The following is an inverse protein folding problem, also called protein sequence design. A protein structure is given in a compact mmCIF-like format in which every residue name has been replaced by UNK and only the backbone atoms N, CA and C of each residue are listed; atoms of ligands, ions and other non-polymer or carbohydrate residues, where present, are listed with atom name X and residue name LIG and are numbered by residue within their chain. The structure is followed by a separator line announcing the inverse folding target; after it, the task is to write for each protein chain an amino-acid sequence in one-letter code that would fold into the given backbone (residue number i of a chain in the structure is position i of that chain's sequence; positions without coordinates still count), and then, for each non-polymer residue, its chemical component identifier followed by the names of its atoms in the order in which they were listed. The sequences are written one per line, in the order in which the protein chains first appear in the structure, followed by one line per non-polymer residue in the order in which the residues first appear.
data_IF_763998923225
#
_entry.id   IF_763998923225
#
_cell.length_a   1.000
_cell.length_b   1.000
_cell.length_c   1.000
_cell.angle_alpha   90.00
_cell.angle_beta   90.00
_cell.angle_gamma   90.00
#
_symmetry.space_group_name_H-M   'P 1'
#
loop_
_entity.id
_entity.type
_entity.pdbx_description
1 polymer ?
#
# COMPACT_ATOMS: atom_id res chain seq x y z
N UNK A 1 -5.51 1.61 16.00
CA UNK A 1 -5.25 1.27 14.12
C UNK A 1 -5.17 0.18 13.63
N UNK A 2 -5.88 -0.19 12.49
CA UNK A 2 -5.76 -1.67 11.63
C UNK A 2 -4.46 -1.30 10.90
N UNK A 3 -3.44 -2.23 11.05
CA UNK A 3 -2.48 -2.74 10.03
C UNK A 3 -2.35 -3.76 8.99
N UNK A 4 -1.87 -3.64 7.82
CA UNK A 4 -1.56 -4.38 7.12
C UNK A 4 0.19 -4.50 6.20
N UNK A 5 1.02 -5.48 6.64
CA UNK A 5 1.93 -5.16 6.14
C UNK A 5 2.49 -5.84 5.04
N UNK A 6 3.16 -5.92 4.37
CA UNK A 6 3.67 -6.44 2.89
C UNK A 6 5.02 -6.25 2.50
N UNK A 7 5.81 -7.76 2.70
CA UNK A 7 7.08 -7.58 2.44
C UNK A 7 7.30 -7.76 0.80
N UNK A 8 8.00 -7.52 0.25
CA UNK A 8 8.38 -7.15 -1.23
C UNK A 8 9.71 -6.53 -1.24
N UNK A 9 9.85 -7.36 -2.51
CA UNK A 9 11.42 -7.87 -3.27
C UNK A 9 11.24 -6.49 -4.07
N UNK A 10 12.54 -5.56 -4.20
CA UNK A 10 12.29 -4.53 -4.91
C UNK A 10 11.67 -4.40 -6.40
N UNK A 11 12.32 -5.88 -7.04
CA UNK A 11 11.75 -6.48 -8.42
C UNK A 11 10.01 -6.53 -8.29
N UNK A 12 9.47 -6.82 -7.24
CA UNK A 12 8.08 -6.50 -7.38
C UNK A 12 7.08 -5.27 -7.42
N UNK A 13 7.81 -4.07 -6.69
CA UNK A 13 7.51 -2.92 -6.59
C UNK A 13 7.58 -2.15 -7.50
N UNK A 14 6.98 -1.09 -7.75
CA UNK A 14 6.81 0.05 -8.98
C UNK A 14 7.25 1.43 -8.09
N UNK A 15 8.41 1.98 -9.07
CA UNK A 15 8.48 3.72 -8.20
C UNK A 15 8.08 4.34 -9.64
N UNK A 16 7.18 5.47 -9.15
CA UNK A 16 7.37 6.81 -10.04
C UNK A 16 8.22 6.96 -11.09
N UNK A 17 9.54 6.43 -10.80
CA UNK A 17 10.98 7.15 -11.21
C UNK A 17 11.20 5.75 -12.28
N UNK A 18 10.46 4.70 -12.24
CA UNK A 18 11.11 2.99 -12.98
C UNK A 18 10.54 3.70 -14.09
N UNK A 19 11.35 3.56 -15.04
CA UNK A 19 10.96 3.21 -16.84
C UNK A 19 10.53 1.54 -16.97
N UNK A 20 9.44 1.16 -16.61
CA UNK A 20 8.77 0.21 -16.94
C UNK A 20 8.19 0.06 -18.35
N UNK A 21 8.21 -1.00 -19.36
CA UNK A 21 7.48 -1.37 -20.20
C UNK A 21 5.88 -1.41 -19.68
N UNK A 22 5.06 -1.03 -20.43
CA UNK A 22 3.53 -0.63 -19.52
C UNK A 22 2.69 -2.11 -19.38
N UNK A 23 3.38 -3.35 -20.01
CA UNK A 23 2.69 -4.43 -19.69
C UNK A 23 3.41 -5.24 -19.16
N UNK A 24 4.87 -4.98 -18.20
CA UNK A 24 5.73 -5.46 -17.47
C UNK A 24 4.84 -4.53 -16.00
N UNK A 25 4.91 -3.12 -16.17
CA UNK A 25 3.90 -2.60 -15.14
C UNK A 25 2.33 -2.95 -14.86
N UNK A 26 1.81 -3.10 -15.78
CA UNK A 26 0.29 -4.06 -15.82
C UNK A 26 0.41 -4.98 -15.31
N UNK A 27 1.42 -6.18 -14.81
CA UNK A 27 1.41 -7.11 -14.81
C UNK A 27 2.38 -7.20 -13.18
N UNK A 28 2.96 -6.33 -13.14
CA UNK A 28 3.21 -6.03 -11.10
C UNK A 28 2.14 -5.51 -11.11
N UNK A 29 1.26 -4.45 -11.20
CA UNK A 29 0.03 -3.50 -10.48
C UNK A 29 -0.83 -4.92 -10.15
N UNK A 30 -1.03 -6.00 -10.96
CA UNK A 30 -1.95 -7.22 -10.83
C UNK A 30 -1.72 -7.52 -10.11
N UNK A 31 -0.16 -8.01 -9.88
CA UNK A 31 0.03 -8.98 -8.47
C UNK A 31 -0.17 -8.29 -7.30
N UNK A 32 0.69 -6.91 -7.06
CA UNK A 32 -0.07 -6.18 -6.17
C UNK A 32 -1.35 -6.27 -5.64
N UNK A 33 -2.34 -5.94 -6.62
CA UNK A 33 -3.46 -5.75 -6.05
C UNK A 33 -4.11 -7.21 -5.63
N UNK A 34 -3.74 -8.33 -6.45
CA UNK A 34 -4.20 -9.32 -5.77
C UNK A 34 -3.41 -10.03 -4.32
N UNK A 35 -2.04 -9.76 -4.40
CA UNK A 35 -1.87 -9.59 -3.13
C UNK A 35 -2.24 -9.30 -1.55
N UNK A 36 -3.27 -7.67 -1.99
CA UNK A 36 -3.43 -7.22 -0.68
C UNK A 36 -5.07 -7.61 -0.71
N UNK A 37 -5.34 -8.21 -1.68
CA UNK A 37 -6.78 -8.51 -1.96
C UNK A 37 -6.91 -9.79 -1.31
N UNK A 38 -6.32 -10.74 -1.36
CA UNK A 38 -6.17 -11.69 -0.49
C UNK A 38 -5.57 -11.77 0.97
N UNK A 39 -4.32 -10.87 1.14
CA UNK A 39 -4.06 -10.73 2.84
C UNK A 39 -4.83 -9.85 3.31
N UNK A 40 -5.92 -9.08 2.62
CA UNK A 40 -6.49 -8.05 3.67
C UNK A 40 -7.88 -8.87 3.71
N UNK A 41 -8.15 -9.93 3.33
CA UNK A 41 -9.73 -10.60 3.26
C UNK A 41 -10.00 -10.88 4.59
N UNK A 42 -11.25 -10.29 5.36
CA UNK A 42 -11.94 -10.30 6.26
C UNK A 42 -10.83 -9.32 7.39
N UNK A 43 -10.15 -8.84 7.33
CA UNK A 43 -9.45 -7.50 7.96
C UNK A 43 -10.20 -6.54 8.59
N UNK A 44 -11.38 -6.22 8.33
CA UNK A 44 -12.63 -5.55 9.02
C UNK A 44 -14.00 -5.99 9.23
N UNK A 45 -14.53 -6.15 9.97
CA UNK A 45 -15.63 -6.29 10.17
C UNK A 45 -17.09 -5.74 9.37
N UNK A 46 -16.66 -4.03 9.66
CA UNK A 46 -17.49 -3.03 8.37
C UNK A 46 -17.21 -2.33 7.86
N UNK A 47 -16.80 -2.48 6.55
CA UNK A 47 -16.06 -1.35 5.45
C UNK A 47 -16.11 -0.04 6.08
N UNK A 48 -14.74 1.13 5.98
CA UNK A 48 -14.81 2.28 5.91
C UNK A 48 -15.49 2.70 4.67
N UNK A 49 -16.19 4.05 4.97
CA UNK A 49 -16.75 4.54 4.15
C UNK A 49 -17.01 6.02 3.85
N UNK A 50 -17.96 6.91 2.99
CA UNK A 50 -18.08 7.96 3.56
C UNK A 50 -18.53 8.30 4.95
N UNK A 51 -19.18 7.22 5.45
CA UNK A 51 -20.29 7.49 6.38
C UNK A 51 -19.27 7.46 7.70
N UNK A 52 -18.31 6.36 7.04
CA UNK A 52 -17.28 5.55 8.22
C UNK A 52 -15.34 6.38 7.80
N UNK A 53 -15.26 7.62 7.46
CA UNK A 53 -13.96 7.50 6.60
C UNK A 53 -12.32 7.72 7.71
N UNK A 54 -11.49 6.88 6.74
CA UNK A 54 -10.23 6.85 7.64
C UNK A 54 -8.87 7.85 6.74
N UNK A 55 -8.18 7.73 7.80
CA UNK A 55 -6.75 7.98 6.94
C UNK A 55 -5.99 6.70 7.10
N UNK A 56 -4.79 6.82 5.81
CA UNK A 56 -4.05 5.70 5.52
C UNK A 56 -2.97 6.49 5.75
N UNK A 57 -1.95 5.09 6.11
CA UNK A 57 -0.61 6.10 7.11
C UNK A 57 0.36 4.97 6.36
N UNK A 58 1.24 5.08 5.22
CA UNK A 58 2.14 4.26 4.64
C UNK A 58 3.77 4.54 5.41
N UNK A 59 4.00 3.65 5.83
CA UNK A 59 5.46 3.32 6.53
C UNK A 59 6.14 2.46 5.74
N UNK A 60 7.27 2.96 5.08
CA UNK A 60 7.94 1.98 3.97
C UNK A 60 9.29 1.84 4.65
N UNK A 61 9.27 0.37 5.27
CA UNK A 61 11.42 0.16 5.46
C UNK A 61 11.91 -0.80 4.27
N UNK A 62 13.01 -0.12 3.99
CA UNK A 62 14.19 -0.22 3.53
C UNK A 62 15.25 -1.32 3.57
N UNK A 63 15.66 -2.57 2.52
CA UNK A 63 16.31 -3.43 3.45
C UNK A 63 17.95 -2.72 3.25
N UNK A 64 17.84 -1.58 2.50
CA UNK A 64 19.79 -1.15 2.95
C UNK A 64 19.34 0.55 3.70
N UNK A 65 19.94 1.20 3.92
CA UNK A 65 20.41 2.69 4.40
C UNK A 65 20.59 3.37 2.79
N UNK A 66 20.12 2.98 1.58
CA UNK A 66 20.36 3.88 0.30
C UNK A 66 19.17 4.94 0.48
N UNK A 67 19.13 6.02 0.30
CA UNK A 67 18.64 7.24 0.16
C UNK A 67 17.28 6.73 -1.19
N UNK A 68 16.16 7.22 -0.62
CA UNK A 68 14.76 7.19 -1.35
C UNK A 68 13.52 7.62 -0.70
N UNK A 69 12.76 8.10 -1.74
CA UNK A 69 11.65 9.25 -1.16
C UNK A 69 10.22 8.26 -1.19
N UNK A 70 9.90 7.88 -0.25
CA UNK A 70 8.92 7.18 0.37
C UNK A 70 7.25 7.14 -0.60
N UNK A 71 7.20 8.51 -0.82
CA UNK A 71 6.28 9.02 -2.39
C UNK A 71 6.02 8.45 -3.15
N UNK A 72 7.48 8.25 -3.53
CA UNK A 72 7.95 7.45 -4.96
C UNK A 72 7.53 5.99 -4.91
N UNK A 73 7.04 5.74 -4.12
CA UNK A 73 6.66 3.75 -4.22
C UNK A 73 5.05 4.06 -4.70
N UNK A 74 3.80 5.51 -4.66
CA UNK A 74 2.70 5.87 -4.73
C UNK A 74 2.43 4.69 -5.61
N UNK A 75 2.62 3.83 -6.60
CA UNK A 75 2.37 3.55 -7.52
C UNK A 75 2.34 2.16 -7.19
N UNK A 76 3.35 1.74 -6.30
CA UNK A 76 3.15 0.72 -5.65
C UNK A 76 1.82 0.62 -4.36
N UNK A 77 1.72 1.61 -3.68
CA UNK A 77 1.04 1.67 -2.59
C UNK A 77 -0.93 2.12 -3.13
N UNK A 78 -0.53 2.40 -4.17
CA UNK A 78 -2.29 2.33 -5.04
C UNK A 78 -2.63 1.22 -5.64
N UNK A 79 -1.60 0.43 -6.00
CA UNK A 79 -2.03 -1.27 -6.17
C UNK A 79 -2.55 -2.04 -4.96
N UNK A 80 -1.95 -1.71 -4.20
CA UNK A 80 -2.19 -2.48 -2.87
C UNK A 80 -3.20 -1.68 -2.53
N UNK A 81 -3.46 -0.48 -2.29
CA UNK A 81 -5.52 -0.31 -1.99
C UNK A 81 -6.31 -0.63 -2.86
N UNK A 82 -6.26 -0.60 -4.10
CA UNK A 82 -7.35 -1.27 -4.95
C UNK A 82 -7.56 -2.71 -4.83
N UNK A 83 -6.55 -3.36 -4.33
CA UNK A 83 -6.28 -4.63 -3.52
C UNK A 83 -7.02 -4.69 -2.15
N UNK A 84 -6.83 -3.89 -1.57
CA UNK A 84 -7.79 -3.76 -0.24
C UNK A 84 -9.23 -3.46 -0.18
N UNK A 85 -9.42 -2.30 -1.69
CA UNK A 85 -11.04 -1.71 -1.99
C UNK A 85 -11.30 -3.67 -2.33
N UNK A 86 -10.83 -4.20 -3.21
CA UNK A 86 -11.37 -6.04 -3.26
C UNK A 86 -11.87 -6.42 -2.54
N UNK A 87 -11.07 -6.34 -1.70
CA UNK A 87 -11.01 -7.03 -0.04
C UNK A 87 -11.98 -6.62 0.86
N UNK A 88 -12.38 -5.46 0.58
CA UNK A 88 -13.77 -4.82 1.16
C UNK A 88 -13.41 -4.24 2.75
N UNK A 89 -11.83 -3.67 2.31
CA UNK A 89 -11.44 -2.72 3.90
C UNK A 89 -12.31 -1.70 3.76
N UNK A 90 -12.72 -0.87 2.72
CA UNK A 90 -13.21 0.32 2.60
C UNK A 90 -14.06 0.11 1.09
N UNK A 91 -15.23 0.94 1.01
CA UNK A 91 -16.57 0.96 0.08
C UNK A 91 -15.21 1.37 -1.21
N UNK A 92 -14.62 2.26 -1.12
CA UNK A 92 -14.08 2.72 -2.36
C UNK A 92 -12.67 3.32 -1.68
N UNK A 93 -11.54 3.99 -2.82
CA UNK A 93 -10.43 4.12 -2.21
C UNK A 93 -10.56 6.33 -2.86
N UNK A 94 -12.12 6.39 -2.72
CA UNK A 94 -11.83 8.23 -3.28
C UNK A 94 -11.91 8.64 -1.85
N UNK A 95 -11.72 10.01 -2.13
CA UNK A 95 -11.18 11.38 -1.03
C UNK A 95 -12.00 11.47 -0.02
N UNK A 96 -13.30 11.02 -0.11
CA UNK A 96 -14.32 11.23 0.80
C UNK A 96 -14.32 9.85 1.92
N UNK A 97 -13.85 8.56 1.35
CA UNK A 97 -13.73 7.44 2.27
C UNK A 97 -11.87 7.54 2.49
N UNK A 98 -11.39 7.82 2.09
CA UNK A 98 -9.88 7.71 2.61
C UNK A 98 -9.39 9.49 2.40
N UNK A 99 -9.44 10.12 3.41
CA UNK A 99 -9.68 11.52 3.16
C UNK A 99 -8.38 11.80 3.64
N UNK A 100 -7.11 11.53 4.17
CA UNK A 100 -5.95 11.97 3.89
C UNK A 100 -5.11 10.21 3.72
N UNK A 101 -4.01 10.32 3.08
CA UNK A 101 -3.01 9.20 2.82
C UNK A 101 -1.37 10.33 3.24
N UNK A 102 -0.56 9.57 3.99
CA UNK A 102 0.97 9.88 4.30
C UNK A 102 1.51 9.01 4.22
N UNK A 103 2.85 9.13 4.17
CA UNK A 103 4.04 8.78 3.82
C UNK A 103 5.34 8.71 5.02
N UNK A 104 5.54 7.97 5.87
CA UNK A 104 7.02 7.84 6.44
C UNK A 104 7.78 6.88 6.50
N UNK A 105 9.14 6.95 6.31
CA UNK A 105 9.87 6.02 6.44
C UNK A 105 10.25 5.44 7.71
N UNK A 106 10.56 4.38 7.61
CA UNK A 106 10.60 2.99 8.83
C UNK A 106 11.68 2.80 8.90
N UNK A 107 13.13 3.28 8.50
CA UNK A 107 14.18 2.84 8.77
C UNK A 107 14.58 1.58 8.10
N UNK A 108 15.39 0.43 8.41
CA UNK A 108 15.53 -0.66 7.92
C UNK A 108 14.71 -2.14 8.30
N UNK A 109 14.19 -3.02 7.03
CA UNK A 109 13.20 -3.75 7.36
C UNK A 109 14.17 -4.89 7.84
N UNK A 110 15.28 -4.91 8.51
CA UNK A 110 15.58 -6.14 9.42
C UNK A 110 16.22 -7.06 7.83
N UNK A 111 15.24 -7.16 6.99
CA UNK A 111 16.19 -8.38 6.14
C UNK A 111 16.20 -7.86 4.58
N UNK A 112 16.46 -8.73 3.45
CA UNK A 112 16.46 -8.37 2.41
C UNK A 112 14.77 -7.81 1.55
N UNK A 113 14.49 -7.84 2.08
CA UNK A 113 12.80 -7.32 1.50
C UNK A 113 12.86 -5.68 1.98
N UNK A 114 12.14 -4.67 0.95
CA UNK A 114 11.16 -3.89 1.87
C UNK A 114 9.72 -4.05 2.37
N UNK A 115 9.46 -3.20 3.39
CA UNK A 115 8.22 -3.84 3.82
C UNK A 115 7.51 -2.41 4.10
N UNK A 116 6.22 -3.14 3.34
CA UNK A 116 5.25 -1.59 3.36
C UNK A 116 3.94 -1.76 3.81
N UNK A 117 4.08 -1.03 4.83
CA UNK A 117 2.93 -0.93 5.96
C UNK A 117 1.48 0.08 5.58
N UNK A 118 0.49 -0.18 5.60
CA UNK A 118 -0.42 0.47 5.56
C UNK A 118 -1.26 0.29 6.84
N UNK A 119 -1.30 1.65 7.84
CA UNK A 119 -1.78 1.55 8.72
C UNK A 119 -3.16 2.53 8.25
N UNK A 120 -4.61 2.03 8.83
CA UNK A 120 -5.33 3.03 9.03
C UNK A 120 -5.77 2.95 10.04
N UNK A 121 -6.34 4.62 10.34
CA UNK A 121 -7.02 5.34 11.21
C UNK A 121 -8.54 5.80 10.95
N UNK A 122 -9.67 5.96 11.77
CA UNK A 122 -10.74 5.89 11.59
C UNK A 122 -10.97 7.46 11.75
N UNK A 123 -11.35 8.42 11.20
CA UNK A 123 -11.18 9.76 11.42
C UNK A 123 -12.36 10.26 12.30
#
# INVERSE_FOLDING_TARGET
MIKFSFELMRKEMISSNDRLHFRAKASLTAKLRTLARFKCKLGVNVPYSDKKPCEAIVTIYSPTRRTYDPPNFWPTVKALQDGMTDAGIWTDDNKEVIVFTGFKHGGLSGNKCYRVEIGIKEV
#
